data_IF_141275552885
#
_entry.id   IF_141275552885
#
_cell.length_a   1.000
_cell.length_b   1.000
_cell.length_c   1.000
_cell.angle_alpha   90.00
_cell.angle_beta   90.00
_cell.angle_gamma   90.00
#
_symmetry.space_group_name_H-M   'P 1'
#
loop_
_entity.id
_entity.type
_entity.pdbx_description
1 polymer ?
#
# COMPACT_ATOMS: atom_id res chain seq x y z
N UNK A 1 -15.44 26.31 -2.90
CA UNK A 1 -16.51 25.47 -3.15
C UNK A 1 -16.10 23.92 -2.65
N UNK A 2 -16.36 22.74 -1.25
CA UNK A 2 -15.55 21.68 -1.80
C UNK A 2 -15.48 20.55 -2.69
N UNK A 3 -14.38 20.38 -3.01
CA UNK A 3 -14.62 19.21 -4.11
C UNK A 3 -15.10 18.24 -3.86
N UNK A 4 -16.57 17.27 -4.27
CA UNK A 4 -16.83 16.25 -4.17
C UNK A 4 -16.54 14.92 -3.88
N UNK A 5 -16.09 14.21 -3.66
CA UNK A 5 -15.30 12.83 -3.98
C UNK A 5 -16.57 11.53 -3.06
N UNK A 6 -15.98 10.35 -4.44
CA UNK A 6 -16.71 9.33 -4.09
C UNK A 6 -16.54 8.10 -3.38
N UNK A 7 -14.77 8.27 -3.05
CA UNK A 7 -13.98 7.11 -2.31
C UNK A 7 -13.04 8.15 -1.39
N UNK A 8 -12.17 7.10 -0.69
CA UNK A 8 -11.39 7.79 0.37
C UNK A 8 -10.15 6.26 0.27
N UNK A 9 -8.54 6.85 -0.18
CA UNK A 9 -8.06 6.11 0.47
C UNK A 9 -7.19 6.41 1.70
N UNK A 10 -6.91 5.87 2.39
CA UNK A 10 -5.89 5.89 3.36
C UNK A 10 -4.67 4.72 3.52
N UNK A 11 -3.52 5.47 3.55
CA UNK A 11 -2.36 5.29 2.72
C UNK A 11 -1.25 5.27 3.97
N UNK A 12 -0.63 4.42 4.26
CA UNK A 12 0.39 4.02 5.17
C UNK A 12 1.76 2.58 4.81
N UNK A 13 2.38 2.81 5.45
CA UNK A 13 3.52 1.87 5.33
C UNK A 13 4.06 1.07 6.89
N UNK A 14 5.19 0.23 6.16
CA UNK A 14 5.82 -0.92 7.31
C UNK A 14 7.43 -1.00 6.83
N UNK A 15 8.33 -1.18 7.07
CA UNK A 15 9.86 -1.05 6.94
C UNK A 15 9.98 0.31 6.49
N UNK A 16 11.54 0.18 7.04
CA UNK A 16 11.82 2.05 6.19
C UNK A 16 12.34 2.22 4.68
N UNK A 17 12.04 3.19 4.28
CA UNK A 17 12.66 3.37 2.81
C UNK A 17 14.19 3.36 2.36
N UNK A 18 14.87 3.44 3.90
CA UNK A 18 16.56 3.44 3.18
C UNK A 18 17.30 2.34 2.16
N UNK A 19 17.77 2.84 1.15
CA UNK A 19 18.97 1.89 0.08
C UNK A 19 20.31 2.13 0.54
N UNK A 20 21.08 2.89 1.47
CA UNK A 20 22.27 3.04 1.64
C UNK A 20 23.16 1.31 2.22
N UNK A 21 21.77 0.58 2.97
CA UNK A 21 22.39 -0.36 3.68
C UNK A 21 21.24 -1.40 3.80
N UNK A 22 20.89 -2.27 3.55
CA UNK A 22 20.26 -2.94 3.66
C UNK A 22 20.04 -4.83 3.88
N UNK A 23 19.31 -4.67 4.93
CA UNK A 23 19.19 -6.43 5.48
C UNK A 23 18.66 -7.19 4.51
N UNK A 24 19.19 -8.56 4.70
CA UNK A 24 19.99 -9.06 5.46
C UNK A 24 21.83 -8.73 4.78
N UNK A 25 21.85 -8.20 4.01
CA UNK A 25 23.30 -8.06 3.54
C UNK A 25 24.01 -7.24 4.01
N UNK A 26 24.23 -5.96 5.02
CA UNK A 26 24.68 -5.06 5.42
C UNK A 26 23.48 -4.80 6.99
N UNK A 27 24.67 -5.33 7.95
CA UNK A 27 24.09 -4.92 9.69
C UNK A 27 25.15 -3.94 10.07
N UNK A 28 24.16 -3.06 10.96
CA UNK A 28 23.10 -2.74 10.81
C UNK A 28 22.76 -1.93 9.58
N UNK A 29 21.55 -2.09 9.48
CA UNK A 29 20.70 -1.63 8.41
C UNK A 29 19.41 -1.32 8.01
N UNK A 30 19.12 -0.70 7.14
CA UNK A 30 17.61 -0.56 6.49
C UNK A 30 17.19 -2.03 6.67
N UNK A 31 15.66 -2.00 7.26
CA UNK A 31 15.08 -3.52 6.75
C UNK A 31 14.90 -3.93 5.01
N UNK A 32 14.78 -5.03 5.22
CA UNK A 32 14.76 -5.90 3.70
C UNK A 32 13.40 -5.47 3.19
N UNK A 33 12.54 -5.63 3.65
CA UNK A 33 11.46 -4.56 2.71
C UNK A 33 10.86 -3.59 3.08
N UNK A 34 9.92 -2.82 1.99
CA UNK A 34 9.05 -1.51 2.37
C UNK A 34 7.98 -1.95 1.72
N UNK A 35 7.16 -1.95 2.55
CA UNK A 35 5.54 -1.99 2.54
C UNK A 35 4.55 -1.22 2.17
N UNK A 36 4.20 -0.74 1.01
CA UNK A 36 2.88 0.39 1.22
C UNK A 36 1.65 -0.47 0.98
N UNK A 37 1.08 0.03 1.99
CA UNK A 37 -0.92 0.01 1.82
C UNK A 37 -1.48 1.08 1.04
N UNK A 38 -2.74 0.86 0.92
CA UNK A 38 -4.11 1.17 0.86
C UNK A 38 -4.99 0.77 1.58
N UNK A 39 -5.82 1.57 2.10
CA UNK A 39 -7.21 0.92 2.74
C UNK A 39 -8.55 1.56 2.02
N UNK A 40 -9.04 1.60 1.06
CA UNK A 40 -10.49 2.27 -0.11
C UNK A 40 -11.41 1.85 0.22
N UNK A 41 -11.77 2.86 0.87
CA UNK A 41 -13.75 2.85 0.99
C UNK A 41 -14.43 4.15 0.54
N UNK A 42 -15.67 3.74 0.24
CA UNK A 42 -16.79 4.79 -0.14
C UNK A 42 -16.48 5.73 0.55
N UNK A 43 -16.45 7.01 0.00
CA UNK A 43 -16.97 8.47 1.05
C UNK A 43 -18.17 8.06 1.77
N UNK A 44 -19.22 7.92 1.60
CA UNK A 44 -20.40 7.26 2.37
C UNK A 44 -20.08 6.58 3.76
N UNK A 45 -18.94 5.87 3.83
CA UNK A 45 -18.67 4.86 5.35
C UNK A 45 -17.48 6.13 5.89
N UNK A 46 -16.83 7.00 5.32
CA UNK A 46 -15.80 7.96 6.09
C UNK A 46 -16.32 7.88 7.62
N UNK A 47 -17.62 8.28 7.52
CA UNK A 47 -17.96 8.50 8.82
C UNK A 47 -18.06 7.53 10.09
N UNK A 48 -18.02 6.16 9.24
CA UNK A 48 -18.45 5.08 10.31
C UNK A 48 -16.85 4.16 10.56
N UNK A 49 -15.35 5.19 10.36
CA UNK A 49 -14.08 4.81 10.28
C UNK A 49 -14.17 4.79 11.67
N UNK A 50 -14.27 5.43 12.12
CA UNK A 50 -14.16 5.93 13.99
C UNK A 50 -15.05 4.71 14.49
N UNK A 51 -15.59 4.40 14.42
CA UNK A 51 -16.70 3.65 15.44
C UNK A 51 -15.99 2.16 14.99
N UNK A 52 -15.53 2.20 13.43
CA UNK A 52 -14.83 0.64 13.67
C UNK A 52 -13.52 0.38 14.19
N UNK A 53 -12.82 1.81 14.55
CA UNK A 53 -11.47 1.76 15.09
C UNK A 53 -11.46 1.14 16.86
N UNK A 54 -13.13 2.15 17.06
CA UNK A 54 -13.51 1.93 18.56
C UNK A 54 -14.03 0.30 18.79
N UNK A 55 -14.65 -0.23 17.60
CA UNK A 55 -15.47 -1.70 18.22
C UNK A 55 -13.48 -2.59 18.28
N UNK A 56 -13.21 -2.12 16.97
CA UNK A 56 -11.78 -2.58 17.27
C UNK A 56 -10.56 -3.05 18.11
N UNK A 57 -10.70 -1.54 18.79
CA UNK A 57 -9.88 -1.65 20.33
C UNK A 57 -10.62 -2.31 21.43
N UNK A 58 -11.71 -2.06 21.13
CA UNK A 58 -12.56 -2.89 22.32
C UNK A 58 -12.72 -4.71 22.20
N UNK A 59 -12.36 -5.03 21.17
CA UNK A 59 -12.05 -6.66 21.15
C UNK A 59 -10.69 -6.97 21.28
N UNK A 60 -9.85 -6.23 20.83
CA UNK A 60 -8.32 -6.17 21.27
C UNK A 60 -8.59 -6.23 22.75
N UNK A 61 -9.00 -4.98 23.68
CA UNK A 61 -9.18 -5.30 24.88
C UNK A 61 -8.10 -4.25 25.40
N UNK A 62 -7.62 -3.02 24.34
CA UNK A 62 -6.66 -1.54 24.21
C UNK A 62 -7.12 -0.78 23.85
N UNK A 63 -8.79 -0.47 24.99
CA UNK A 63 -9.23 0.76 24.83
C UNK A 63 -9.21 1.97 25.38
N UNK A 64 -8.16 1.82 25.64
CA UNK A 64 -6.79 3.38 26.93
C UNK A 64 -5.92 4.05 25.95
N UNK A 65 -5.75 2.78 24.40
CA UNK A 65 -4.95 3.35 23.77
C UNK A 65 -5.45 4.11 22.85
N UNK A 66 -5.02 5.46 22.40
CA UNK A 66 -5.50 6.36 21.09
C UNK A 66 -4.79 5.54 19.92
N UNK A 67 -4.30 5.07 19.67
CA UNK A 67 -3.28 4.30 18.62
C UNK A 67 -3.55 2.37 18.59
N UNK A 68 -3.70 2.26 17.57
CA UNK A 68 -3.58 0.45 17.69
C UNK A 68 -2.15 0.51 17.08
N UNK A 69 -1.02 0.43 17.72
CA UNK A 69 0.30 -0.30 17.01
C UNK A 69 0.23 -1.41 16.79
N UNK A 70 0.07 -2.01 15.28
CA UNK A 70 -0.45 -3.57 15.20
C UNK A 70 0.86 -4.11 15.46
N UNK A 71 2.22 -4.17 15.97
CA UNK A 71 3.34 -4.84 15.33
C UNK A 71 3.54 -5.07 17.57
N UNK A 72 2.76 -4.15 17.95
CA UNK A 72 3.14 -4.75 19.71
C UNK A 72 1.67 -5.74 20.10
N UNK A 73 0.81 -5.70 19.18
CA UNK A 73 -0.08 -6.75 19.42
C UNK A 73 0.78 -8.74 19.84
N UNK A 74 0.18 -9.30 20.47
CA UNK A 74 0.39 -10.54 20.69
C UNK A 74 -0.37 -10.76 19.31
N UNK A 75 0.08 -12.69 18.90
CA UNK A 75 -0.56 -13.25 17.11
C UNK A 75 -1.89 -13.31 17.57
N UNK A 76 -2.85 -13.74 18.30
CA UNK A 76 -4.32 -14.00 19.12
C UNK A 76 -4.76 -12.32 18.25
N UNK A 77 -4.26 -11.49 18.68
CA UNK A 77 -4.50 -9.92 18.68
C UNK A 77 -4.46 -9.86 17.10
N UNK A 78 -3.40 -9.96 16.63
CA UNK A 78 -3.03 -9.74 15.37
C UNK A 78 -4.10 -9.96 14.38
N UNK A 79 -4.40 -11.20 14.54
CA UNK A 79 -5.19 -12.30 14.03
C UNK A 79 -6.56 -11.78 14.32
N UNK A 80 -6.94 -11.92 14.80
CA UNK A 80 -8.29 -11.02 15.25
C UNK A 80 -8.72 -9.45 14.48
N UNK A 81 -7.51 -8.79 14.81
CA UNK A 81 -7.61 -7.28 14.20
C UNK A 81 -7.67 -7.39 12.59
N UNK A 82 -7.06 -8.42 11.98
CA UNK A 82 -7.34 -8.59 10.13
C UNK A 82 -8.51 -9.66 10.33
N UNK A 83 -8.98 -10.46 10.78
CA UNK A 83 -10.30 -11.26 11.03
C UNK A 83 -11.62 -9.96 11.19
N UNK A 84 -10.95 -9.05 11.52
CA UNK A 84 -12.18 -7.80 11.83
C UNK A 84 -12.22 -7.17 10.41
N UNK A 85 -11.00 -6.39 9.97
CA UNK A 85 -10.59 -6.30 8.53
C UNK A 85 -11.16 -6.97 7.55
N UNK A 86 -11.11 -7.94 7.75
CA UNK A 86 -11.66 -8.69 6.05
C UNK A 86 -13.53 -8.69 6.59
N UNK A 87 -13.85 -8.10 7.92
CA UNK A 87 -15.68 -8.13 6.96
C UNK A 87 -15.89 -6.43 6.90
N UNK A 88 -15.41 -5.91 7.08
CA UNK A 88 -15.32 -3.91 6.71
C UNK A 88 -15.93 -4.26 5.04
N UNK A 89 -16.60 -3.06 4.62
CA UNK A 89 -16.38 -2.80 3.76
C UNK A 89 -15.69 -1.84 3.12
N UNK A 90 -14.51 -2.35 2.78
CA UNK A 90 -13.19 -1.92 2.15
C UNK A 90 -12.61 -2.77 1.32
N UNK A 91 -11.51 -2.16 0.67
CA UNK A 91 -10.60 -3.09 -0.39
C UNK A 91 -9.24 -2.52 0.05
N UNK A 92 -7.66 -3.72 0.20
CA UNK A 92 -6.91 -3.33 0.46
C UNK A 92 -6.31 -3.54 -0.70
N UNK A 93 -5.24 -2.84 -1.16
CA UNK A 93 -4.14 -2.61 -1.23
C UNK A 93 -2.72 -2.92 -1.02
N UNK A 94 -1.78 -3.81 -1.65
CA UNK A 94 -0.39 -3.60 -1.43
C UNK A 94 0.49 -3.35 -2.27
N UNK A 95 1.49 -2.68 -2.14
CA UNK A 95 3.07 -2.73 -2.85
C UNK A 95 3.58 -2.91 -1.85
N UNK A 96 4.99 -4.50 -2.28
CA UNK A 96 5.91 -4.73 -1.46
C UNK A 96 6.99 -4.71 -2.08
N UNK A 97 8.02 -4.67 -1.67
CA UNK A 97 9.54 -3.92 -2.43
C UNK A 97 10.39 -4.53 -1.68
N UNK A 98 10.88 -5.94 -1.69
CA UNK A 98 12.02 -6.64 -1.48
C UNK A 98 13.68 -5.51 -2.18
N UNK A 99 14.12 -5.12 -1.11
CA UNK A 99 15.15 -4.04 -1.27
C UNK A 99 16.50 -4.56 -1.95
N UNK A 100 16.87 -5.73 -1.51
CA UNK A 100 17.86 -6.36 -1.81
C UNK A 100 18.55 -6.38 -3.14
N UNK A 101 18.01 -6.04 -4.33
CA UNK A 101 18.50 -6.08 -6.12
C UNK A 101 18.73 -4.11 -5.75
N UNK A 102 18.07 -3.34 -4.94
CA UNK A 102 18.41 -1.64 -5.02
C UNK A 102 19.33 -1.14 -3.78
N UNK A 103 19.91 -1.78 -2.95
CA UNK A 103 20.80 -1.79 -2.02
C UNK A 103 21.94 -0.95 -3.25
N UNK A 104 22.07 0.54 -2.25
CA UNK A 104 23.28 1.13 -2.95
C UNK A 104 22.73 2.16 -4.05
N UNK A 105 21.50 1.84 -5.08
CA UNK A 105 20.97 2.58 -6.13
C UNK A 105 20.54 3.98 -6.02
N UNK A 106 21.11 5.01 -6.75
CA UNK A 106 20.59 5.65 -6.68
C UNK A 106 20.30 5.96 -8.08
N UNK A 107 18.71 6.56 -7.98
CA UNK A 107 18.11 6.87 -9.42
C UNK A 107 18.76 8.16 -10.12
N UNK A 108 19.17 8.03 -11.71
CA UNK A 108 20.17 9.42 -11.93
C UNK A 108 18.81 10.19 -12.64
N UNK A 109 17.79 10.29 -12.61
CA UNK A 109 17.22 11.09 -13.51
C UNK A 109 16.30 11.58 -12.21
N UNK A 110 15.42 10.65 -11.12
CA UNK A 110 14.88 11.01 -9.71
C UNK A 110 15.82 11.82 -9.12
N UNK A 111 16.94 11.92 -9.16
CA UNK A 111 18.17 12.60 -8.33
C UNK A 111 18.37 13.59 -8.44
N UNK A 112 17.99 14.11 -9.86
CA UNK A 112 17.79 15.59 -10.43
C UNK A 112 16.66 15.99 -9.87
N UNK A 113 15.35 15.81 -9.34
CA UNK A 113 14.34 16.04 -8.64
C UNK A 113 14.74 16.40 -7.37
N UNK A 114 14.70 17.68 -6.68
CA UNK A 114 14.55 17.43 -4.98
C UNK A 114 14.38 17.06 -4.04
N UNK A 115 13.18 15.57 -4.52
CA UNK A 115 13.24 14.37 -3.26
C UNK A 115 14.16 13.68 -2.48
N UNK A 116 14.36 13.77 -1.81
CA UNK A 116 15.23 12.85 -0.69
C UNK A 116 14.19 11.47 -0.32
N UNK A 117 12.74 11.26 -0.82
CA UNK A 117 12.55 10.36 -0.74
C UNK A 117 11.86 9.87 -2.34
N UNK A 118 12.89 9.61 -3.37
CA UNK A 118 12.27 9.07 -4.86
C UNK A 118 11.52 7.58 -4.77
N UNK A 119 12.05 7.05 -3.41
CA UNK A 119 11.93 5.64 -3.58
C UNK A 119 10.29 5.34 -3.12
N UNK A 120 10.06 6.40 -2.24
CA UNK A 120 8.69 6.58 -1.36
C UNK A 120 8.05 6.83 -2.40
N UNK A 121 8.00 8.01 -3.58
CA UNK A 121 7.16 8.62 -4.41
C UNK A 121 7.03 7.66 -5.71
N UNK A 122 8.17 6.45 -5.62
CA UNK A 122 7.88 5.86 -6.39
C UNK A 122 6.89 4.29 -6.54
N UNK A 123 6.94 3.68 -5.17
CA UNK A 123 6.65 2.62 -4.70
C UNK A 123 4.58 3.43 -4.33
N UNK A 124 4.78 4.53 -4.40
CA UNK A 124 2.99 5.29 -4.02
C UNK A 124 2.91 5.35 -5.41
N UNK A 125 3.56 5.55 -6.66
CA UNK A 125 3.02 5.73 -7.74
C UNK A 125 2.48 4.66 -8.21
N UNK A 126 3.44 3.14 -7.95
CA UNK A 126 3.13 1.90 -8.38
C UNK A 126 1.26 1.66 -7.58
N UNK A 127 1.44 2.11 -6.43
CA UNK A 127 0.08 2.11 -5.08
C UNK A 127 -1.07 2.12 -6.52
N UNK A 128 -0.92 3.64 -6.17
CA UNK A 128 -1.54 4.47 -6.57
C UNK A 128 -2.33 4.05 -8.42
N UNK A 129 -1.07 3.78 -9.46
CA UNK A 129 -1.67 3.16 -10.53
C UNK A 129 -3.06 1.97 -10.40
N UNK A 130 -2.89 0.93 -9.06
CA UNK A 130 -4.14 0.54 -9.36
C UNK A 130 -4.65 0.63 -8.35
N UNK A 131 -4.71 1.64 -7.59
CA UNK A 131 -5.96 1.97 -6.46
C UNK A 131 -6.93 3.06 -7.52
N UNK A 132 -6.16 3.74 -8.30
CA UNK A 132 -7.03 5.05 -9.20
C UNK A 132 -8.06 4.12 -10.70
N UNK A 133 -7.02 2.70 -10.91
CA UNK A 133 -7.41 2.09 -11.79
C UNK A 133 -9.40 1.22 -11.24
N UNK A 134 -9.18 0.63 -9.93
CA UNK A 134 -10.00 -0.14 -9.13
C UNK A 134 -11.19 1.31 -8.94
N UNK A 135 -10.75 2.55 -8.66
CA UNK A 135 -11.56 3.55 -8.14
C UNK A 135 -12.62 3.79 -9.79
N UNK A 136 -11.58 3.96 -10.49
CA UNK A 136 -12.09 4.35 -11.73
C UNK A 136 -13.29 3.35 -12.56
N UNK A 137 -13.20 2.11 -12.49
CA UNK A 137 -13.90 1.30 -12.94
C UNK A 137 -15.07 0.84 -11.80
N UNK A 138 -15.04 1.09 -10.61
CA UNK A 138 -16.06 0.77 -9.44
C UNK A 138 -16.63 2.09 -9.69
N UNK A 139 -16.22 3.06 -9.56
CA UNK A 139 -17.03 4.22 -9.76
C UNK A 139 -18.03 4.00 -10.84
N UNK A 140 -18.19 3.85 -11.72
CA UNK A 140 -18.63 4.03 -12.91
C UNK A 140 -20.03 2.78 -12.61
N UNK A 141 -19.85 1.49 -11.72
CA UNK A 141 -20.55 0.87 -11.30
C UNK A 141 -21.54 1.19 -10.33
N UNK A 142 -21.42 2.32 -8.95
CA UNK A 142 -21.49 2.49 -8.17
C UNK A 142 -22.23 4.12 -8.10
N UNK A 143 -22.14 4.65 -9.59
CA UNK A 143 -22.55 5.91 -9.62
C UNK A 143 -23.08 6.69 -11.38
N UNK A 144 -22.56 5.59 -11.94
CA UNK A 144 -22.53 6.06 -13.41
C UNK A 144 -21.42 6.72 -13.96
N UNK A 145 -20.74 7.44 -13.41
CA UNK A 145 -19.98 8.10 -13.43
C UNK A 145 -18.79 8.14 -12.53
N UNK A 146 -17.24 8.80 -13.12
CA UNK A 146 -16.33 9.02 -12.55
C UNK A 146 -16.09 9.82 -11.56
N UNK A 147 -16.09 9.56 -10.26
CA UNK A 147 -15.59 10.34 -8.81
C UNK A 147 -14.55 10.48 -8.06
N UNK A 148 -14.53 11.45 -7.72
CA UNK A 148 -13.03 11.66 -7.10
C UNK A 148 -12.54 10.49 -6.47
N UNK A 149 -11.35 10.75 -6.25
CA UNK A 149 -10.67 9.62 -5.32
C UNK A 149 -10.20 10.56 -4.28
N UNK A 150 -9.89 10.69 -2.64
CA UNK A 150 -9.78 11.23 -1.48
C UNK A 150 -8.11 10.89 -1.10
N UNK A 151 -6.88 11.22 -1.19
CA UNK A 151 -5.45 10.66 -0.61
C UNK A 151 -5.69 10.90 0.67
N UNK A 152 -5.72 10.10 1.86
CA UNK A 152 -4.78 10.35 2.99
C UNK A 152 -3.74 10.06 3.42
N UNK A 153 -2.42 10.48 3.63
CA UNK A 153 -1.26 9.61 3.74
C UNK A 153 -1.29 10.21 5.39
N UNK A 154 -0.21 8.70 5.65
CA UNK A 154 0.19 8.90 7.08
C UNK A 154 1.82 9.69 7.21
N UNK A 155 1.88 10.72 8.26
CA UNK A 155 2.99 11.65 8.44
C UNK A 155 3.89 10.54 8.63
N UNK A 156 5.22 10.84 8.03
CA UNK A 156 6.53 10.90 8.11
C UNK A 156 7.67 10.91 7.95
N UNK A 157 8.79 11.20 8.74
CA UNK A 157 9.95 12.05 8.78
C UNK A 157 10.50 12.27 7.41
N UNK A 158 10.78 13.32 7.19
CA UNK A 158 11.68 13.57 5.74
C UNK A 158 10.92 13.71 4.62
N UNK A 159 9.49 13.50 4.57
CA UNK A 159 8.46 13.80 3.37
C UNK A 159 8.46 15.01 3.39
N UNK A 160 8.27 15.95 2.39
CA UNK A 160 7.77 17.10 2.43
C UNK A 160 6.77 17.14 1.41
N UNK A 161 5.63 17.36 1.83
CA UNK A 161 4.38 16.94 0.81
C UNK A 161 4.36 18.05 -0.30
N UNK A 162 4.69 19.21 -0.05
CA UNK A 162 4.88 20.33 -1.36
C UNK A 162 5.40 19.32 -2.84
N UNK A 163 6.40 18.73 -1.84
CA UNK A 163 7.25 17.70 -3.26
C UNK A 163 6.77 16.62 -3.60
N UNK A 164 5.54 15.83 -2.88
CA UNK A 164 4.80 15.05 -3.09
C UNK A 164 3.79 15.55 -4.26
N UNK A 165 3.36 16.32 -3.74
CA UNK A 165 2.38 17.61 -4.98
C UNK A 165 2.91 17.84 -5.91
N UNK A 166 4.31 18.23 -6.27
CA UNK A 166 5.32 18.53 -6.95
C UNK A 166 5.49 17.25 -7.91
N UNK A 167 5.82 16.26 -7.81
CA UNK A 167 5.62 14.87 -8.22
C UNK A 167 4.48 14.36 -8.63
N UNK A 168 3.36 14.31 -8.21
CA UNK A 168 1.97 14.10 -9.25
C UNK A 168 1.98 15.13 -10.01
N UNK A 169 2.65 16.00 -10.16
CA UNK A 169 1.62 17.15 -11.38
C UNK A 169 2.59 16.92 -12.55
N UNK A 170 4.04 16.92 -11.66
CA UNK A 170 4.99 15.84 -12.84
C UNK A 170 5.14 14.60 -13.73
N UNK A 171 4.24 13.67 -12.49
CA UNK A 171 3.79 12.60 -13.64
C UNK A 171 2.24 13.30 -14.48
N UNK A 172 1.51 14.13 -14.31
CA UNK A 172 0.72 14.56 -14.63
C UNK A 172 1.25 15.07 -16.34
N UNK A 173 1.89 16.05 -16.16
CA UNK A 173 2.55 16.58 -17.36
C UNK A 173 3.28 15.82 -18.24
N UNK A 174 3.74 14.68 -17.43
CA UNK A 174 4.76 13.79 -18.44
C UNK A 174 3.87 12.44 -18.86
N UNK A 175 2.55 12.94 -19.15
CA UNK A 175 1.36 11.62 -19.97
C UNK A 175 1.53 11.19 -20.89
N UNK A 176 3.09 11.30 -21.84
CA UNK A 176 3.05 10.33 -22.91
C UNK A 176 4.12 9.36 -23.19
N UNK A 177 4.64 9.12 -21.93
CA UNK A 177 5.73 7.95 -22.03
C UNK A 177 6.57 7.65 -20.82
N UNK A 178 5.65 6.79 -20.36
CA UNK A 178 5.95 6.47 -18.83
C UNK A 178 7.39 5.57 -19.21
N UNK A 179 8.68 5.37 -18.72
CA UNK A 179 9.78 4.70 -19.05
C UNK A 179 9.37 2.64 -19.03
N UNK A 180 8.29 2.95 -18.01
CA UNK A 180 7.75 1.78 -18.21
C UNK A 180 6.50 1.72 -18.52
N UNK A 181 5.79 0.68 -19.19
CA UNK A 181 4.22 0.81 -19.78
C UNK A 181 3.31 0.37 -18.95
N UNK A 182 3.83 0.11 -17.53
CA UNK A 182 2.78 0.05 -16.55
C UNK A 182 1.74 1.14 -16.23
N UNK A 183 0.69 0.10 -15.78
CA UNK A 183 -0.66 0.78 -15.41
C UNK A 183 -0.58 1.70 -14.70
N UNK A 184 -1.29 2.81 -15.69
CA UNK A 184 -0.91 4.32 -15.83
C UNK A 184 -1.78 5.15 -14.34
N UNK A 185 -1.65 5.31 -13.73
CA UNK A 185 -2.96 6.72 -12.53
C UNK A 185 -3.71 6.85 -13.95
N UNK A 186 -4.64 6.85 -13.33
CA UNK A 186 -5.83 7.27 -13.91
C UNK A 186 -6.25 8.66 -13.52
N UNK A 187 -6.15 9.58 -14.23
CA UNK A 187 -6.12 10.95 -13.85
C UNK A 187 -7.45 11.14 -13.44
N UNK A 188 -8.63 10.38 -13.88
CA UNK A 188 -9.80 10.74 -14.05
C UNK A 188 -10.83 10.99 -12.86
N UNK A 189 -9.98 10.16 -11.73
CA UNK A 189 -10.35 9.87 -10.25
C UNK A 189 -9.52 11.15 -9.04
N UNK A 190 -8.76 11.60 -9.76
CA UNK A 190 -7.64 12.79 -9.47
C UNK A 190 -7.88 13.93 -9.37
N UNK A 191 -8.01 14.39 -8.00
CA UNK A 191 -7.96 15.96 -8.01
C UNK A 191 -7.11 16.45 -7.11
N UNK A 192 -6.43 17.42 -6.86
CA UNK A 192 -5.51 18.57 -6.24
C UNK A 192 -5.81 18.40 -5.07
N UNK A 193 -6.78 19.06 -4.74
CA UNK A 193 -7.46 19.19 -3.47
C UNK A 193 -7.87 18.43 -2.91
N UNK A 194 -7.68 16.96 -2.94
CA UNK A 194 -8.37 16.25 -2.42
C UNK A 194 -6.80 14.97 -2.02
N UNK A 195 -5.64 15.84 -1.93
CA UNK A 195 -4.55 15.01 -1.16
C UNK A 195 -4.03 15.93 0.04
N UNK A 196 -4.58 14.65 1.31
CA UNK A 196 -4.24 15.18 2.54
C UNK A 196 -3.06 13.97 3.08
N UNK A 197 -2.27 15.10 4.50
CA UNK A 197 -1.91 14.06 5.17
C UNK A 197 -1.85 14.43 6.30
N UNK A 198 -1.76 13.34 6.97
CA UNK A 198 -2.01 13.78 8.46
C UNK A 198 -1.23 12.60 9.64
N UNK A 199 -1.18 13.16 10.64
CA UNK A 199 -0.48 12.02 11.62
C UNK A 199 -1.15 10.89 11.85
N UNK A 200 -0.43 10.03 12.17
CA UNK A 200 -1.15 8.81 12.38
C UNK A 200 -1.85 8.74 13.41
N UNK A 201 -2.11 9.09 14.28
CA UNK A 201 -3.02 9.24 15.22
C UNK A 201 -3.87 10.00 15.37
N UNK A 202 -4.23 11.29 13.94
CA UNK A 202 -5.15 12.01 13.76
C UNK A 202 -6.09 11.69 12.79
N UNK A 203 -6.08 10.95 12.28
CA UNK A 203 -7.04 9.96 11.31
C UNK A 203 -7.23 8.47 11.57
N UNK A 204 -8.52 7.96 12.05
CA UNK A 204 -9.19 6.73 12.31
C UNK A 204 -8.64 5.43 11.32
N UNK A 205 -8.83 6.04 9.95
CA UNK A 205 -8.51 5.56 8.91
C UNK A 205 -7.39 4.61 8.55
N UNK A 206 -6.67 5.74 9.00
CA UNK A 206 -4.73 5.32 8.88
C UNK A 206 -4.87 4.65 9.36
N UNK A 207 -5.07 4.23 10.76
CA UNK A 207 -4.70 2.74 11.51
C UNK A 207 -5.39 1.71 10.58
N UNK A 208 -6.41 1.71 10.12
CA UNK A 208 -7.00 0.84 9.50
C UNK A 208 -5.54 -0.09 8.04
N UNK A 209 -5.05 0.95 7.46
CA UNK A 209 -3.35 1.09 6.56
C UNK A 209 -2.74 0.59 7.69
N UNK A 210 -1.96 1.00 8.53
CA UNK A 210 -1.15 0.61 9.35
C UNK A 210 -1.51 -0.66 9.83
N UNK A 211 -2.75 -1.75 9.94
CA UNK A 211 -2.98 -3.56 10.12
C UNK A 211 -2.56 -3.70 8.69
N UNK A 212 -3.22 -3.54 7.87
CA UNK A 212 -3.04 -3.69 6.43
C UNK A 212 -1.25 -4.16 6.14
N UNK A 213 -0.25 -2.96 6.06
CA UNK A 213 0.64 -2.97 5.88
C UNK A 213 1.77 -3.57 6.44
N UNK A 214 1.48 -4.08 8.06
CA UNK A 214 2.20 -4.47 9.32
C UNK A 214 1.83 -5.80 9.12
N UNK A 215 0.63 -6.32 8.98
CA UNK A 215 0.15 -8.05 8.41
C UNK A 215 0.78 -8.12 7.37
N UNK A 216 1.27 -7.76 6.02
CA UNK A 216 2.00 -7.84 5.22
C UNK A 216 3.85 -7.75 5.87
N UNK A 217 4.23 -6.95 5.60
CA UNK A 217 5.52 -6.92 6.51
C UNK A 217 5.86 -7.99 7.15
N UNK A 218 5.18 -8.17 8.32
CA UNK A 218 4.88 -9.71 9.18
C UNK A 218 5.01 -10.99 8.48
N UNK A 219 4.82 -10.70 6.94
CA UNK A 219 4.53 -11.73 6.59
C UNK A 219 5.64 -12.45 5.59
N UNK A 220 6.70 -11.32 5.45
CA UNK A 220 7.51 -11.50 4.51
C UNK A 220 9.10 -10.87 5.01
N UNK A 221 8.85 -10.20 6.00
CA UNK A 221 10.23 -9.42 6.98
C UNK A 221 10.82 -10.56 7.65
N UNK A 222 11.43 -11.36 7.26
CA UNK A 222 11.57 -12.22 9.26
C UNK A 222 13.13 -11.37 10.06
N UNK A 223 13.77 -10.62 9.50
CA UNK A 223 14.71 -9.84 9.98
C UNK A 223 14.55 -8.49 11.29
N UNK A 224 13.42 -8.17 10.89
CA UNK A 224 12.91 -6.86 11.69
C UNK A 224 11.88 -7.79 12.47
N UNK A 225 11.39 -8.71 11.77
CA UNK A 225 10.26 -9.32 12.74
C UNK A 225 10.70 -10.60 13.37
N UNK A 226 11.58 -11.49 13.38
CA UNK A 226 12.24 -12.22 13.89
C UNK A 226 11.58 -14.11 13.32
N UNK A 227 10.73 -14.03 12.19
CA UNK A 227 10.15 -14.98 11.44
C UNK A 227 8.61 -14.35 10.70
N UNK A 228 8.68 -15.02 9.18
CA UNK A 228 7.37 -14.93 8.39
C UNK A 228 6.66 -15.53 9.42
N UNK A 229 5.20 -14.88 9.44
CA UNK A 229 4.00 -15.32 9.35
C UNK A 229 3.04 -14.37 8.60
N UNK A 230 2.45 -15.52 7.79
CA UNK A 230 1.45 -15.39 6.88
C UNK A 230 0.23 -14.97 7.38
N UNK A 231 -0.11 -15.72 8.54
CA UNK A 231 -1.37 -16.04 8.92
C UNK A 231 -2.37 -14.96 9.17
N UNK A 232 -1.48 -13.34 9.38
CA UNK A 232 -2.50 -12.39 9.27
C UNK A 232 -2.72 -11.54 8.04
N UNK A 233 -1.60 -11.70 7.08
CA UNK A 233 -2.02 -11.12 5.75
C UNK A 233 -2.71 -12.13 5.27
N UNK A 234 -2.85 -13.45 5.09
CA UNK A 234 -3.64 -14.41 4.75
C UNK A 234 -5.63 -14.34 5.27
N UNK A 235 -5.03 -13.66 6.10
CA UNK A 235 -6.70 -13.64 6.72
C UNK A 235 -7.53 -12.24 6.33
N UNK A 236 -6.58 -11.59 5.39
CA UNK A 236 -7.12 -10.45 4.74
C UNK A 236 -7.77 -10.74 3.26
N UNK A 237 -7.45 -11.72 3.04
CA UNK A 237 -8.10 -12.00 1.54
C UNK A 237 -9.41 -11.57 0.90
N UNK A 238 -10.45 -11.97 1.62
CA UNK A 238 -11.74 -11.89 1.57
C UNK A 238 -12.00 -10.13 0.80
N UNK A 239 -10.94 -9.13 1.17
CA UNK A 239 -11.61 -8.02 0.89
C UNK A 239 -9.70 -7.37 0.42
N UNK A 240 -9.05 -8.04 -0.03
CA UNK A 240 -8.04 -7.57 -0.83
C UNK A 240 -8.85 -7.23 -2.20
N UNK A 241 -7.91 -6.34 -2.95
CA UNK A 241 -8.80 -5.73 -4.56
C UNK A 241 -8.13 -6.84 -5.15
N UNK A 242 -9.20 -6.90 -6.29
CA UNK A 242 -9.23 -7.92 -7.24
C UNK A 242 -9.62 -6.74 -9.00
N UNK A 243 -8.51 -7.49 -9.67
CA UNK A 243 -8.49 -6.51 -11.08
C UNK A 243 -10.04 -7.34 -11.27
N UNK A 244 -11.31 -6.13 -12.35
CA UNK A 244 -12.67 -7.01 -12.52
C UNK A 244 -12.90 -8.09 -13.64
N UNK A 245 -11.60 -8.22 -14.96
CA UNK A 245 -11.48 -8.88 -15.84
C UNK A 245 -10.87 -10.42 -15.64
N UNK A 246 -9.84 -10.26 -14.84
CA UNK A 246 -9.15 -11.51 -14.19
C UNK A 246 -9.63 -12.11 -13.16
N UNK A 247 -10.30 -11.60 -11.88
CA UNK A 247 -10.57 -11.80 -10.47
C UNK A 247 -9.22 -11.88 -9.98
N UNK A 248 -7.87 -10.92 -10.45
CA UNK A 248 -6.87 -11.82 -9.83
C UNK A 248 -6.71 -10.50 -8.80
N UNK A 249 -5.56 -10.98 -7.93
CA UNK A 249 -5.26 -10.67 -6.87
C UNK A 249 -3.59 -10.11 -7.27
N UNK A 250 -3.06 -11.16 -7.30
CA UNK A 250 -1.30 -10.78 -7.72
C UNK A 250 -1.02 -9.40 -8.65
N UNK A 251 -0.01 -9.12 -8.53
CA UNK A 251 -0.28 -7.60 -9.45
C UNK A 251 -0.90 -6.43 -9.35
N UNK A 252 -2.15 -6.66 -8.38
CA UNK A 252 -3.09 -5.81 -8.59
C UNK A 252 -3.52 -5.33 -7.02
N UNK A 253 -3.88 -6.31 -6.19
CA UNK A 253 -4.54 -5.96 -4.62
C UNK A 253 -2.71 -6.30 -3.66
N UNK A 254 -2.26 -6.90 -4.81
CA UNK A 254 -1.06 -7.27 -3.87
C UNK A 254 0.23 -7.63 -5.50
N UNK A 255 0.89 -6.57 -5.32
CA UNK A 255 2.19 -6.01 -6.22
C UNK A 255 3.40 -6.14 -5.27
N UNK A 256 4.05 -7.46 -6.04
CA UNK A 256 5.95 -7.89 -5.23
C UNK A 256 6.21 -7.36 -6.48
N UNK A 257 7.47 -6.50 -6.08
CA UNK A 257 8.33 -5.88 -6.70
C UNK A 257 10.24 -6.23 -5.99
N UNK A 258 10.86 -6.99 -6.34
CA UNK A 258 10.71 -6.80 -8.19
C UNK A 258 9.91 -8.47 -8.20
N UNK A 259 9.52 -8.88 -9.63
CA UNK A 259 9.06 -10.09 -9.56
C UNK A 259 9.18 -10.88 -8.83
N UNK A 260 8.85 -11.94 -8.38
CA UNK A 260 9.01 -13.04 -7.84
C UNK A 260 10.12 -13.84 -8.01
N UNK A 261 10.44 -14.12 -9.42
CA UNK A 261 11.74 -14.67 -9.65
C UNK A 261 13.03 -13.75 -9.78
N UNK A 262 12.68 -12.20 -9.84
CA UNK A 262 14.16 -11.55 -9.43
C UNK A 262 13.99 -11.43 -8.01
N UNK A 263 13.63 -11.37 -7.01
CA UNK A 263 13.31 -11.20 -5.37
C UNK A 263 14.41 -11.75 -4.51
N UNK A 264 14.61 -13.46 -5.44
CA UNK A 264 15.26 -14.18 -4.69
C UNK A 264 14.76 -14.63 -3.75
N UNK A 265 13.35 -14.74 -3.13
CA UNK A 265 13.12 -14.80 -1.88
C UNK A 265 13.30 -16.53 -1.61
N UNK A 266 13.31 -16.96 0.08
CA UNK A 266 13.26 -18.12 0.50
C UNK A 266 11.81 -18.52 0.62
N UNK A 267 11.65 -19.92 0.69
CA UNK A 267 10.25 -20.41 0.66
C UNK A 267 9.40 -19.37 1.83
N UNK A 268 9.87 -19.04 3.06
CA UNK A 268 9.13 -18.47 3.83
C UNK A 268 8.67 -16.98 3.66
N UNK A 269 9.35 -16.44 3.22
CA UNK A 269 9.23 -15.23 2.22
C UNK A 269 8.40 -15.05 1.25
N UNK A 270 8.47 -16.05 0.33
CA UNK A 270 7.35 -16.59 -0.93
C UNK A 270 5.73 -16.95 -0.37
N UNK A 271 6.18 -17.76 0.69
CA UNK A 271 4.55 -18.37 1.07
C UNK A 271 3.68 -17.19 1.03
N UNK A 272 3.34 -16.00 1.28
CA UNK A 272 2.47 -14.94 0.95
C UNK A 272 1.99 -14.73 -0.34
N UNK A 273 3.16 -14.28 -1.16
CA UNK A 273 3.25 -14.01 -2.49
C UNK A 273 2.74 -15.40 -3.46
N UNK A 274 2.78 -16.62 -2.73
CA UNK A 274 1.96 -17.79 -3.56
C UNK A 274 0.73 -17.76 -3.24
N UNK A 275 0.02 -17.68 -2.13
CA UNK A 275 -0.84 -17.83 -1.32
C UNK A 275 -1.65 -16.48 -2.44
N UNK A 276 -1.42 -15.66 -2.84
CA UNK A 276 -2.48 -14.63 -3.42
C UNK A 276 -2.00 -14.70 -5.18
N UNK A 277 -1.28 -15.60 -5.34
CA UNK A 277 -1.52 -16.02 -7.26
C UNK A 277 -0.31 -16.31 -7.57
N UNK A 278 0.89 -15.66 -7.23
CA UNK A 278 2.45 -15.58 -7.95
C UNK A 278 2.77 -16.53 -8.01
N UNK A 279 3.63 -17.65 -9.41
CA UNK A 279 4.08 -15.74 -10.32
C UNK A 279 3.04 -15.09 -11.02
N UNK A 280 1.84 -15.85 -11.05
CA UNK A 280 1.03 -15.41 -12.20
C UNK A 280 0.70 -13.83 -11.81
N UNK A 281 0.78 -12.68 -12.51
CA UNK A 281 -0.18 -11.87 -11.93
C UNK A 281 -0.88 -10.83 -12.73
N UNK A 282 -1.81 -10.46 -12.35
CA UNK A 282 -2.41 -9.37 -13.21
C UNK A 282 -1.98 -8.75 -14.95
N UNK A 283 -0.22 -8.25 -14.06
CA UNK A 283 0.33 -7.39 -15.10
C UNK A 283 1.60 -8.16 -14.92
N UNK A 284 2.27 -9.00 -16.16
CA UNK A 284 3.30 -9.69 -15.99
C UNK A 284 3.80 -9.36 -17.75
N UNK A 285 4.42 -8.41 -18.07
CA UNK A 285 4.92 -8.35 -18.97
C UNK A 285 5.87 -9.18 -19.64
N UNK A 286 6.58 -10.41 -19.16
CA UNK A 286 6.96 -11.54 -19.28
C UNK A 286 6.01 -12.65 -19.65
N UNK A 287 4.82 -12.31 -18.92
CA UNK A 287 3.68 -13.61 -19.55
C UNK A 287 3.47 -13.09 -20.83
N UNK A 288 3.57 -12.07 -21.71
CA UNK A 288 3.37 -12.02 -22.72
C UNK A 288 4.27 -11.80 -23.89
N UNK A 289 4.98 -12.00 -24.17
CA UNK A 289 6.57 -12.09 -24.70
C UNK A 289 6.52 -13.54 -24.55
N UNK A 290 4.86 -13.93 -25.05
CA UNK A 290 5.75 -15.79 -26.63
C UNK A 290 5.98 -15.24 -27.90
#
# INVERSE_FOLDING_TARGET
MTVEYGYVAYIDEAGDDGLRAVKPRTVPGSSEWLILSATVIRATNQAHTKDWIENLRGRLRVRQAKTIHFHKLRADKKLLACEYLAKLPARYFIVASNKKNIEGYTNPDASKIPSQCWFYCWMTRVLLERVTHYVAARSLVDFGESKFLRLEYSERGGLRYSQMHAYYEWLKMKRSRPFLPWGQIDWSVMHRDLFFVYPHWDREGLQLADVVASAFFKSCDKHDTGSCDPTFAKALLPRMAKDRSRSQISGYGVKLLPSLSKASLDQDQQAIFRFYGYPEQWWDPAAFSK
#
